data_IF_891320259037
#
_entry.id   IF_891320259037
#
_cell.length_a   1.000
_cell.length_b   1.000
_cell.length_c   1.000
_cell.angle_alpha   90.00
_cell.angle_beta   90.00
_cell.angle_gamma   90.00
#
_symmetry.space_group_name_H-M   'P 1'
#
loop_
_entity.id
_entity.type
_entity.pdbx_description
1 polymer ?
#
# COMPACT_ATOMS: atom_id res chain seq x y z
N UNK A 1 9.76 -18.23 -5.12
CA UNK A 1 9.80 -15.95 -5.21
C UNK A 1 10.31 -15.83 -6.71
N UNK A 2 9.60 -15.02 -6.97
CA UNK A 2 10.39 -13.98 -8.25
C UNK A 2 10.77 -12.87 -7.60
N UNK A 3 11.68 -12.02 -8.08
CA UNK A 3 11.90 -10.73 -7.54
C UNK A 3 12.83 -10.24 -8.45
N UNK A 4 12.58 -8.93 -8.73
CA UNK A 4 13.19 -7.68 -9.87
C UNK A 4 12.80 -6.55 -8.80
N UNK A 5 14.39 -5.84 -8.97
CA UNK A 5 14.11 -4.67 -8.62
C UNK A 5 14.36 -3.75 -10.55
N UNK A 6 13.58 -2.73 -10.14
CA UNK A 6 13.83 -1.15 -11.48
C UNK A 6 14.44 -0.14 -10.68
N UNK A 7 15.22 0.55 -11.86
CA UNK A 7 15.63 1.88 -11.61
C UNK A 7 15.05 2.64 -12.43
N UNK A 8 14.72 3.73 -11.79
CA UNK A 8 13.89 5.05 -12.52
C UNK A 8 15.15 6.01 -12.81
N UNK A 9 15.50 6.15 -13.20
CA UNK A 9 16.84 7.65 -13.80
C UNK A 9 16.53 8.90 -13.41
N UNK A 10 15.48 9.16 -13.57
CA UNK A 10 14.45 10.24 -13.32
C UNK A 10 14.59 10.83 -11.83
N UNK A 11 14.04 9.89 -10.86
CA UNK A 11 13.55 10.15 -9.59
C UNK A 11 14.85 9.49 -8.75
N UNK A 12 15.94 8.80 -9.48
CA UNK A 12 16.81 8.05 -8.43
C UNK A 12 15.95 6.90 -7.75
N UNK A 13 14.69 6.11 -8.59
CA UNK A 13 14.11 5.66 -6.93
C UNK A 13 14.15 4.04 -7.50
N UNK A 14 14.25 3.09 -6.73
CA UNK A 14 14.13 1.43 -7.01
C UNK A 14 12.64 1.10 -6.67
N UNK A 15 11.98 0.48 -7.81
CA UNK A 15 11.09 -0.04 -7.42
C UNK A 15 11.04 -1.73 -7.44
N UNK A 16 10.63 -2.20 -6.63
CA UNK A 16 10.50 -3.83 -6.06
C UNK A 16 9.00 -4.70 -6.57
N UNK A 17 9.53 -5.67 -7.91
CA UNK A 17 8.37 -6.91 -7.50
C UNK A 17 8.94 -7.42 -7.08
N UNK A 18 7.69 -8.08 -6.30
CA UNK A 18 8.04 -9.48 -5.38
C UNK A 18 6.52 -10.59 -5.93
N UNK A 19 6.94 -11.78 -6.24
CA UNK A 19 6.02 -12.51 -6.44
C UNK A 19 6.03 -13.75 -5.84
N UNK A 20 5.23 -14.64 -5.84
CA UNK A 20 4.95 -15.86 -5.55
C UNK A 20 4.01 -16.76 -7.02
N UNK A 21 5.14 -17.68 -7.38
CA UNK A 21 5.14 -18.11 -8.83
C UNK A 21 3.84 -18.92 -8.90
N UNK A 22 4.12 -19.61 -7.55
CA UNK A 22 2.69 -21.12 -7.63
C UNK A 22 1.72 -20.63 -7.33
N UNK A 23 1.26 -19.09 -6.71
CA UNK A 23 -0.15 -18.53 -6.46
C UNK A 23 0.11 -17.30 -7.39
N UNK A 24 0.59 -17.37 -8.44
CA UNK A 24 0.48 -16.34 -9.42
C UNK A 24 0.27 -14.75 -8.96
N UNK A 25 0.55 -14.60 -7.93
CA UNK A 25 0.17 -13.19 -7.02
C UNK A 25 1.70 -12.51 -6.65
N UNK A 26 1.34 -11.39 -7.34
CA UNK A 26 2.58 -9.98 -7.47
C UNK A 26 2.22 -8.93 -6.06
N UNK A 27 3.30 -8.50 -5.67
CA UNK A 27 3.18 -6.93 -5.32
C UNK A 27 4.40 -5.99 -6.01
N UNK A 28 4.17 -5.02 -6.15
CA UNK A 28 4.79 -4.11 -6.24
C UNK A 28 5.42 -3.07 -5.35
N UNK A 29 6.46 -2.37 -5.01
CA UNK A 29 6.88 -1.02 -3.81
C UNK A 29 7.66 -0.41 -4.43
N UNK A 30 6.92 0.90 -4.06
CA UNK A 30 7.61 2.26 -4.48
C UNK A 30 7.58 2.37 -5.89
N UNK A 31 6.39 2.13 -6.14
CA UNK A 31 6.38 2.33 -7.97
C UNK A 31 5.81 3.74 -8.53
N UNK A 32 6.86 3.91 -9.78
CA UNK A 32 6.84 5.27 -10.16
C UNK A 32 5.64 5.39 -11.63
N UNK A 33 5.01 6.35 -11.62
CA UNK A 33 3.99 6.55 -12.26
C UNK A 33 4.37 6.11 -13.58
N UNK A 34 5.62 6.61 -14.39
CA UNK A 34 6.08 6.88 -15.53
C UNK A 34 6.54 5.23 -16.27
N UNK A 35 6.38 4.27 -14.92
CA UNK A 35 7.72 3.02 -15.40
C UNK A 35 6.20 2.03 -15.17
N UNK A 36 4.70 2.55 -15.04
CA UNK A 36 3.93 1.84 -15.16
C UNK A 36 3.60 0.67 -16.14
N UNK A 37 3.39 0.95 -17.13
CA UNK A 37 3.27 0.70 -18.26
C UNK A 37 4.56 -1.20 -18.57
N UNK A 38 5.79 -0.32 -17.82
CA UNK A 38 6.78 -1.96 -18.07
C UNK A 38 6.53 -2.53 -17.14
N UNK A 39 5.74 -2.33 -16.13
CA UNK A 39 5.47 -3.35 -14.42
C UNK A 39 4.24 -3.88 -15.19
N UNK A 40 3.18 -3.50 -15.80
CA UNK A 40 1.91 -4.85 -16.48
C UNK A 40 2.68 -5.64 -17.44
N UNK A 41 3.80 -4.59 -18.51
CA UNK A 41 4.25 -5.50 -19.37
C UNK A 41 5.09 -6.83 -19.25
N UNK A 42 5.85 -6.74 -17.77
CA UNK A 42 6.23 -8.02 -17.30
C UNK A 42 5.52 -8.69 -16.58
N UNK A 43 4.56 -8.23 -15.73
CA UNK A 43 3.68 -8.96 -15.41
C UNK A 43 2.69 -10.03 -16.13
N UNK A 44 2.57 -9.14 -17.43
CA UNK A 44 1.74 -10.62 -18.18
C UNK A 44 3.04 -11.48 -18.85
N UNK A 45 4.04 -11.42 -19.17
CA UNK A 45 5.31 -11.69 -19.42
C UNK A 45 5.50 -13.36 -18.48
N UNK A 46 5.37 -12.78 -17.56
CA UNK A 46 5.27 -13.82 -16.11
C UNK A 46 3.80 -14.53 -15.81
N UNK A 47 2.83 -14.39 -16.37
CA UNK A 47 1.59 -14.47 -16.12
C UNK A 47 1.68 -14.19 -14.39
N UNK A 48 1.98 -13.09 -14.13
CA UNK A 48 1.32 -12.70 -12.68
C UNK A 48 0.47 -12.28 -12.50
N UNK A 49 -0.41 -11.85 -11.53
CA UNK A 49 -1.52 -11.12 -11.06
C UNK A 49 -1.33 -10.32 -10.32
N UNK A 50 -0.77 -9.06 -10.21
CA UNK A 50 -0.98 -7.67 -9.29
C UNK A 50 -1.95 -8.06 -8.57
N UNK A 51 -1.97 -8.14 -7.16
CA UNK A 51 -2.79 -8.09 -6.43
C UNK A 51 -2.32 -6.96 -5.24
N UNK A 52 -1.01 -6.53 -4.95
CA UNK A 52 -0.78 -5.33 -4.24
C UNK A 52 0.14 -4.54 -4.41
N UNK A 53 -0.14 -3.20 -4.18
CA UNK A 53 1.12 -2.03 -4.43
C UNK A 53 1.10 -1.44 -3.01
N UNK A 54 2.18 -0.88 -2.80
CA UNK A 54 2.24 -0.55 -1.53
C UNK A 54 3.42 0.70 -2.22
N UNK A 55 3.24 2.06 -1.54
CA UNK A 55 4.22 2.74 -0.79
C UNK A 55 4.84 3.13 0.41
N UNK A 56 6.38 3.19 0.60
CA UNK A 56 7.28 2.86 2.12
C UNK A 56 6.67 4.45 2.54
N UNK A 57 6.12 5.23 1.84
CA UNK A 57 5.94 6.68 2.13
C UNK A 57 5.48 7.39 1.64
N UNK A 58 4.89 8.87 1.43
CA UNK A 58 4.70 9.95 0.67
C UNK A 58 6.12 9.88 -0.20
N UNK A 59 5.77 10.03 -1.33
CA UNK A 59 7.23 10.58 -2.20
C UNK A 59 7.05 11.97 -2.35
N UNK A 60 8.10 12.38 -2.65
CA UNK A 60 8.47 13.65 -3.24
C UNK A 60 8.99 14.30 -4.25
N UNK A 61 9.94 13.02 -4.98
CA UNK A 61 11.07 13.46 -5.92
C UNK A 61 9.99 12.67 -7.52
N UNK A 62 8.84 11.87 -7.04
CA UNK A 62 8.01 11.10 -8.32
C UNK A 62 6.64 11.13 -7.89
N UNK A 63 5.51 10.90 -8.83
CA UNK A 63 4.33 10.73 -8.73
C UNK A 63 4.42 9.05 -8.64
N UNK A 64 3.60 8.91 -7.56
CA UNK A 64 3.56 7.31 -7.33
C UNK A 64 2.71 6.72 -8.46
N UNK A 65 2.98 5.38 -8.84
CA UNK A 65 2.59 4.36 -9.88
C UNK A 65 0.89 4.05 -9.11
N UNK A 66 0.54 4.09 -7.80
CA UNK A 66 0.24 3.39 -7.06
C UNK A 66 -1.31 3.29 -7.50
N UNK A 67 -2.03 4.24 -7.81
CA UNK A 67 -3.17 5.20 -8.57
C UNK A 67 -3.44 3.97 -10.05
N UNK A 68 -2.58 4.11 -11.20
CA UNK A 68 -2.43 3.63 -12.23
C UNK A 68 -2.65 2.15 -12.38
N UNK A 69 -2.13 1.72 -11.31
CA UNK A 69 -1.72 0.25 -11.08
C UNK A 69 -3.05 -0.11 -11.06
N UNK A 70 -3.89 0.29 -10.10
CA UNK A 70 -4.95 -0.11 -9.21
C UNK A 70 -6.26 -0.02 -9.98
N UNK A 71 -5.98 0.91 -11.14
CA UNK A 71 -7.42 1.28 -11.92
C UNK A 71 -6.87 0.44 -12.91
N UNK A 72 -5.71 -0.46 -13.62
CA UNK A 72 -5.39 -0.60 -14.20
C UNK A 72 -5.79 -2.79 -13.93
N UNK A 73 -5.54 -3.15 -12.66
CA UNK A 73 -5.13 -4.45 -12.08
C UNK A 73 -6.09 -4.86 -11.33
N UNK A 74 -6.89 -3.87 -10.77
CA UNK A 74 -8.37 -3.84 -9.45
C UNK A 74 -7.09 -4.18 -8.29
N UNK A 75 -5.77 -4.35 -8.25
CA UNK A 75 -5.20 -4.66 -7.05
C UNK A 75 -5.01 -3.69 -5.35
N UNK A 76 -5.16 -3.81 -4.56
CA UNK A 76 -4.93 -3.03 -3.48
C UNK A 76 -3.95 -2.09 -3.54
N UNK A 77 -4.76 -0.92 -3.14
CA UNK A 77 -2.98 0.06 -2.63
C UNK A 77 -2.99 -0.17 -1.43
N UNK A 78 -1.71 0.32 -0.95
CA UNK A 78 -1.41 -0.18 0.62
C UNK A 78 -0.42 0.77 1.01
N UNK A 79 -0.79 1.94 2.37
CA UNK A 79 0.40 2.26 2.81
C UNK A 79 0.58 2.01 4.50
N UNK A 80 1.53 2.41 5.54
CA UNK A 80 1.50 2.22 6.76
C UNK A 80 0.11 3.19 7.48
N UNK A 81 -0.37 2.66 8.49
CA UNK A 81 -1.59 3.26 9.56
C UNK A 81 -1.55 4.70 9.53
N UNK A 82 -0.49 5.32 9.37
CA UNK A 82 -0.45 6.95 9.63
C UNK A 82 -0.25 7.50 8.40
N UNK A 83 -0.67 7.28 7.43
CA UNK A 83 -0.35 7.75 5.88
C UNK A 83 -1.25 8.87 6.06
N UNK A 84 -1.01 10.41 5.73
CA UNK A 84 -2.78 10.92 5.84
C UNK A 84 -3.17 10.84 3.99
N UNK A 85 -2.53 10.21 3.74
CA UNK A 85 -3.42 9.89 2.02
C UNK A 85 -4.62 9.56 1.87
N UNK A 86 -5.14 10.12 1.46
CA UNK A 86 -6.81 10.02 1.66
C UNK A 86 -7.36 8.48 1.06
N UNK A 87 -6.50 7.82 -0.21
CA UNK A 87 -7.42 6.74 -0.70
C UNK A 87 -6.45 5.49 -0.93
N UNK A 88 -5.85 5.38 0.27
CA UNK A 88 -5.27 4.20 0.41
C UNK A 88 -6.38 3.00 0.89
N UNK A 89 -6.35 1.72 -0.29
CA UNK A 89 -7.10 0.76 0.09
C UNK A 89 -7.33 -0.38 1.94
N UNK A 90 -5.62 -0.28 1.73
CA UNK A 90 -5.60 -0.90 3.14
C UNK A 90 -4.66 -0.09 3.27
N UNK A 91 -4.76 0.28 4.53
CA UNK A 91 -3.43 0.26 5.62
C UNK A 91 -3.19 -0.55 6.51
N UNK A 92 -1.92 -0.50 6.90
CA UNK A 92 -1.19 -1.95 7.84
C UNK A 92 -0.66 -1.14 8.96
N UNK A 93 -0.89 -1.43 10.13
CA UNK A 93 -0.09 -0.78 11.59
C UNK A 93 1.42 -1.88 11.73
N UNK A 94 2.07 -1.25 12.22
CA UNK A 94 3.09 -1.74 13.23
C UNK A 94 3.26 -2.88 13.38
N UNK A 95 4.12 -4.24 12.89
CA UNK A 95 3.94 -5.60 13.36
C UNK A 95 3.48 -6.57 12.67
N UNK A 96 2.41 -5.73 11.54
CA UNK A 96 1.09 -6.69 10.82
C UNK A 96 2.28 -7.40 9.46
N UNK A 97 0.93 -8.38 9.02
CA UNK A 97 1.82 -9.20 8.14
C UNK A 97 1.28 -9.00 7.04
N UNK A 98 1.78 -8.82 5.71
CA UNK A 98 1.08 -8.50 4.66
C UNK A 98 1.89 -9.83 3.85
N UNK A 99 0.63 -10.33 3.14
CA UNK A 99 0.52 -11.81 2.40
C UNK A 99 0.54 -12.10 0.68
N UNK A 100 1.05 -12.53 0.40
CA UNK A 100 1.32 -12.59 -1.01
C UNK A 100 1.60 -14.09 -1.35
N UNK A 101 -0.01 -14.96 -1.61
CA UNK A 101 0.43 -16.05 -1.59
C UNK A 101 1.29 -16.91 -0.68
N UNK A 102 2.52 -17.40 -1.04
CA UNK A 102 3.42 -18.05 0.54
C UNK A 102 4.43 -17.04 0.68
N UNK A 103 4.38 -15.62 0.34
CA UNK A 103 5.31 -15.24 0.93
C UNK A 103 4.79 -13.78 2.02
N UNK A 104 5.20 -13.92 2.61
CA UNK A 104 4.91 -12.31 3.78
C UNK A 104 6.05 -11.26 4.05
N UNK A 105 5.53 -10.51 4.10
CA UNK A 105 6.09 -8.79 4.19
C UNK A 105 6.01 -8.50 5.85
N UNK A 106 6.50 -8.26 6.72
CA UNK A 106 6.24 -7.99 7.63
C UNK A 106 6.30 -6.12 8.06
N UNK A 107 5.05 -5.28 8.57
CA UNK A 107 5.82 -3.77 8.15
C UNK A 107 6.27 -3.33 9.89
N UNK A 108 7.38 -2.48 9.55
CA UNK A 108 8.02 -1.92 10.01
C UNK A 108 7.78 -0.53 10.43
N UNK A 109 7.21 -0.25 11.84
CA UNK A 109 6.87 1.33 11.49
C UNK A 109 8.20 2.49 11.99
N UNK A 110 8.60 2.78 10.87
CA UNK A 110 9.91 3.40 10.82
C UNK A 110 9.81 4.68 10.59
N UNK A 111 9.51 5.90 11.23
CA UNK A 111 9.65 7.27 10.93
C UNK A 111 10.52 8.28 10.85
N UNK A 112 10.61 9.15 10.49
CA UNK A 112 12.10 10.39 10.83
C UNK A 112 12.03 10.88 9.51
N UNK A 113 12.31 9.98 7.77
CA UNK A 113 12.57 10.88 7.01
C UNK A 113 10.98 11.54 7.07
N UNK A 114 10.03 11.28 6.97
CA UNK A 114 8.61 11.08 7.18
C UNK A 114 8.34 10.66 8.22
N UNK A 115 6.62 11.56 8.84
CA UNK A 115 6.23 10.74 10.08
C UNK A 115 5.19 9.65 9.86
N UNK A 116 5.65 9.09 8.40
CA UNK A 116 4.26 7.75 8.15
C UNK A 116 5.31 6.82 7.82
N UNK A 117 5.98 6.74 7.69
CA UNK A 117 7.55 6.12 6.72
C UNK A 117 7.12 4.88 7.44
N UNK A 118 7.54 3.47 6.45
CA UNK A 118 7.37 1.98 6.55
C UNK A 118 8.42 1.44 6.01
N UNK A 119 8.81 0.57 6.85
CA UNK A 119 10.03 -0.42 6.32
C UNK A 119 9.09 -1.69 6.38
N UNK A 120 9.45 -2.77 4.97
CA UNK A 120 8.74 -3.83 4.78
C UNK A 120 9.87 -5.14 5.02
N UNK A 121 9.84 -5.88 6.00
CA UNK A 121 10.71 -6.75 6.32
C UNK A 121 10.26 -8.15 5.67
N UNK A 122 11.80 -8.78 4.70
CA UNK A 122 11.26 -10.34 4.61
C UNK A 122 12.04 -11.12 4.98
N UNK A 123 11.61 -12.83 5.17
CA UNK A 123 12.84 -13.37 5.92
C UNK A 123 14.31 -13.35 5.53
N UNK A 124 14.82 -12.32 4.62
CA UNK A 124 16.20 -12.57 4.51
C UNK A 124 16.47 -10.81 3.99
N UNK A 125 16.02 -10.15 3.73
CA UNK A 125 15.94 -8.73 3.61
C UNK A 125 14.51 -7.68 3.89
N UNK A 126 15.15 -6.41 3.90
CA UNK A 126 14.60 -4.81 4.17
C UNK A 126 14.38 -4.43 3.25
N UNK A 127 12.76 -3.87 3.22
CA UNK A 127 12.72 -2.75 1.88
C UNK A 127 12.42 -1.75 3.02
N UNK A 128 13.38 -0.73 2.82
CA UNK A 128 13.58 0.52 4.05
C UNK A 128 13.05 1.80 3.55
N UNK A 129 12.31 1.99 2.09
CA UNK A 129 12.23 3.28 2.10
C UNK A 129 13.23 4.36 1.97
N UNK A 130 13.23 5.27 2.26
CA UNK A 130 14.04 6.59 2.69
C UNK A 130 14.77 6.73 3.96
N UNK A 131 14.18 5.83 4.96
CA UNK A 131 14.86 5.79 6.35
C UNK A 131 16.07 4.96 6.14
N UNK A 132 16.46 4.13 5.80
CA UNK A 132 17.92 3.67 5.92
C UNK A 132 18.04 3.24 4.16
N UNK A 133 19.03 4.58 3.84
CA UNK A 133 19.85 4.46 2.49
C UNK A 133 21.61 3.55 2.41
N UNK A 134 21.82 3.22 1.12
CA UNK A 134 23.55 2.67 1.13
C UNK A 134 24.02 3.44 1.17
N UNK A 135 24.53 3.50 2.29
CA UNK A 135 25.82 4.64 2.60
C UNK A 135 25.26 6.16 3.23
N UNK A 136 24.31 6.45 3.57
CA UNK A 136 23.48 7.22 3.66
C UNK A 136 21.96 7.19 4.54
N UNK A 137 20.98 7.93 4.90
CA UNK A 137 19.92 7.51 5.49
C UNK A 137 19.03 9.21 4.56
N UNK A 138 17.98 8.85 4.66
CA UNK A 138 16.96 9.80 3.82
C UNK A 138 17.02 11.19 4.94
N UNK A 139 16.31 12.39 4.28
CA UNK A 139 16.32 13.66 5.21
C UNK A 139 15.00 13.66 5.91
N UNK A 140 15.54 14.44 7.30
CA UNK A 140 14.78 14.66 8.14
C UNK A 140 13.89 16.54 8.16
N UNK A 141 14.10 17.34 7.07
CA UNK A 141 13.92 18.65 7.15
C UNK A 141 12.60 18.86 6.65
N UNK A 142 12.00 18.26 6.09
CA UNK A 142 10.87 18.21 5.92
C UNK A 142 9.44 17.45 5.92
N UNK A 143 8.08 17.20 4.98
CA UNK A 143 7.07 16.31 5.35
C UNK A 143 7.09 15.99 6.80
N UNK A 144 6.92 16.42 8.21
CA UNK A 144 6.99 16.24 9.12
C UNK A 144 8.32 14.77 9.61
N UNK A 145 9.48 14.91 9.29
CA UNK A 145 10.20 14.16 9.44
C UNK A 145 11.11 15.01 10.54
N UNK A 146 11.75 14.17 11.41
CA UNK A 146 12.31 14.36 12.76
C UNK A 146 13.69 13.47 12.66
N UNK A 147 15.06 14.00 13.22
CA UNK A 147 15.97 13.13 13.68
C UNK A 147 16.17 12.50 14.14
N UNK A 148 15.63 12.80 15.77
CA UNK A 148 15.38 11.83 16.35
C UNK A 148 14.51 10.36 16.19
N UNK A 149 13.65 10.79 15.95
CA UNK A 149 12.58 9.70 15.12
C UNK A 149 13.32 8.63 14.03
N UNK A 150 14.03 9.22 13.36
CA UNK A 150 15.04 8.48 12.42
C UNK A 150 15.93 7.65 13.08
N UNK A 151 16.73 8.29 13.88
CA UNK A 151 17.83 7.47 15.21
C UNK A 151 17.20 6.56 15.48
N UNK A 152 16.00 6.93 15.87
CA UNK A 152 15.30 5.15 16.61
C UNK A 152 14.77 4.71 16.05
N UNK A 153 14.52 5.10 14.56
CA UNK A 153 13.87 3.81 13.47
C UNK A 153 15.35 3.44 13.25
N UNK A 154 16.35 3.97 13.07
CA UNK A 154 17.32 3.14 12.27
C UNK A 154 17.95 2.38 13.68
N UNK A 155 18.49 2.86 14.83
CA UNK A 155 19.38 2.11 15.61
C UNK A 155 18.69 1.56 16.23
N UNK A 156 17.11 1.59 17.02
CA UNK A 156 16.64 0.37 17.71
C UNK A 156 15.88 -0.75 17.36
N UNK A 157 15.39 -0.09 15.44
CA UNK A 157 14.78 -1.17 15.27
C UNK A 157 15.23 -1.70 13.84
N UNK A 158 15.90 -0.81 12.71
CA UNK A 158 16.66 -1.69 11.59
C UNK A 158 17.47 -2.28 12.09
N UNK A 159 18.94 -2.14 12.81
CA UNK A 159 20.14 -2.14 12.81
C UNK A 159 19.96 -3.31 13.85
N UNK A 160 18.99 -3.87 14.59
CA UNK A 160 18.81 -4.85 15.19
C UNK A 160 18.02 -6.22 14.70
N UNK A 161 18.06 -5.94 13.43
CA UNK A 161 17.75 -6.93 12.61
C UNK A 161 19.05 -8.07 12.03
N UNK A 162 19.61 -9.27 11.64
CA UNK A 162 20.34 -9.50 11.75
C UNK A 162 21.40 -9.47 10.67
N UNK A 163 22.66 -9.00 10.35
CA UNK A 163 23.67 -8.42 9.93
C UNK A 163 23.82 -8.90 8.49
N UNK A 164 23.06 -10.10 7.97
CA UNK A 164 23.37 -10.47 6.70
C UNK A 164 21.97 -10.29 5.76
N UNK A 165 21.48 -9.74 6.59
CA UNK A 165 19.63 -8.85 6.03
C UNK A 165 20.32 -8.37 4.97
N UNK A 166 19.82 -8.59 3.84
CA UNK A 166 19.91 -7.22 3.28
C UNK A 166 18.68 -5.92 2.46
N UNK A 167 19.47 -5.19 2.52
CA UNK A 167 18.76 -3.90 2.67
C UNK A 167 18.54 -3.04 1.36
N UNK A 168 17.10 -2.69 0.63
CA UNK A 168 16.89 -2.62 -0.62
C UNK A 168 15.96 -1.02 0.32
N UNK A 169 16.81 -0.05 -0.17
CA UNK A 169 15.90 1.51 0.14
C UNK A 169 15.18 1.86 -1.10
N UNK A 170 14.45 2.62 -0.98
CA UNK A 170 13.73 3.63 -2.12
C UNK A 170 14.83 4.20 -3.21
N UNK A 171 16.04 4.68 -2.67
CA UNK A 171 16.82 5.97 -3.43
C UNK A 171 18.17 5.14 -2.95
N UNK A 172 18.78 5.17 -4.64
CA UNK A 172 20.23 5.35 -4.96
C UNK A 172 20.69 6.27 -5.76
N UNK A 173 22.10 7.01 -5.47
CA UNK A 173 22.85 8.27 -6.19
C UNK A 173 23.66 7.89 -6.64
N UNK A 174 24.54 6.69 -6.74
CA UNK A 174 25.74 6.34 -6.77
C UNK A 174 25.39 5.13 -7.33
N UNK A 175 24.67 4.49 -7.87
CA UNK A 175 24.66 3.22 -8.55
C UNK A 175 24.84 1.58 -7.39
N UNK A 176 24.59 1.64 -6.45
CA UNK A 176 24.51 0.68 -5.38
C UNK A 176 23.20 0.11 -5.65
N UNK A 177 22.86 -1.48 -5.71
CA UNK A 177 21.79 -2.09 -5.58
C UNK A 177 21.47 -2.38 -4.44
N UNK A 178 22.06 -3.10 -3.98
CA UNK A 178 21.78 -3.19 -2.22
C UNK A 178 22.82 -3.42 -1.55
N UNK A 179 22.74 -3.10 -0.03
CA UNK A 179 23.50 -3.56 1.34
C UNK A 179 23.29 -4.46 1.76
N UNK A 180 23.44 -4.39 3.03
CA UNK A 180 23.31 -5.66 4.43
C UNK A 180 23.23 -4.37 5.42
N UNK A 181 22.84 -4.96 6.28
CA UNK A 181 22.65 -4.34 8.26
C UNK A 181 24.32 -3.65 8.06
N UNK A 182 24.73 -5.04 8.49
CA UNK A 182 26.01 -5.24 8.89
C UNK A 182 26.75 -4.36 8.53
N UNK A 183 27.17 -4.54 6.81
CA UNK A 183 27.47 -3.16 5.79
C UNK A 183 27.51 -2.04 6.25
N UNK A 184 25.49 -1.39 6.64
CA UNK A 184 25.85 0.14 6.99
C UNK A 184 26.12 0.18 8.51
N UNK A 185 26.08 -0.54 9.27
CA UNK A 185 26.68 -0.34 10.77
C UNK A 185 28.09 -0.14 10.56
N UNK A 186 28.75 -0.59 9.78
CA UNK A 186 30.20 -0.46 9.52
C UNK A 186 30.89 0.72 8.77
N UNK A 187 30.03 0.91 7.94
CA UNK A 187 30.49 1.71 6.35
C UNK A 187 29.25 3.06 6.55
N UNK A 188 28.53 3.25 6.76
CA UNK A 188 27.53 4.23 6.66
C UNK A 188 27.81 5.92 7.67
N UNK A 189 28.46 6.32 7.21
CA UNK A 189 29.15 7.27 7.71
C UNK A 189 28.07 8.43 8.61
N UNK A 190 26.86 8.36 8.19
CA UNK A 190 26.00 9.01 8.97
C UNK A 190 25.06 7.96 10.18
N UNK A 191 26.00 6.77 10.83
CA UNK A 191 25.58 6.28 11.78
C UNK A 191 26.74 5.70 12.64
N UNK A 192 28.08 6.49 12.26
CA UNK A 192 29.11 6.20 13.24
C UNK A 192 29.24 7.31 14.38
N UNK A 193 27.77 7.25 14.80
CA UNK A 193 27.64 8.60 15.93
C UNK A 193 27.67 7.44 17.36
N UNK A 194 27.88 8.12 18.45
CA UNK A 194 27.66 8.14 19.75
C UNK A 194 26.44 8.60 20.91
N UNK A 195 25.77 9.16 19.89
CA UNK A 195 24.65 9.91 20.60
C UNK A 195 23.32 9.92 19.54
N UNK A 196 21.91 10.11 19.78
CA UNK A 196 20.94 10.77 19.33
C UNK A 196 21.25 12.26 18.91
N UNK A 197 21.78 12.82 19.55
CA UNK A 197 21.97 14.20 19.45
C UNK A 197 23.37 14.80 18.25
N UNK A 198 24.48 13.69 18.56
CA UNK A 198 25.22 13.91 16.96
C UNK A 198 24.37 13.28 15.65
N UNK A 199 23.80 12.62 15.87
CA UNK A 199 22.74 12.31 14.86
C UNK A 199 22.16 13.18 14.25
N UNK A 200 21.05 13.95 15.22
CA UNK A 200 20.31 14.91 14.99
C UNK A 200 21.30 16.38 14.30
N UNK A 201 22.80 16.58 14.89
CA UNK A 201 23.18 17.82 14.76
C UNK A 201 23.65 17.39 12.65
N UNK A 202 24.10 16.29 12.75
CA UNK A 202 24.57 15.47 11.30
C UNK A 202 23.62 16.21 10.46
N UNK A 203 22.46 15.06 10.82
CA UNK A 203 21.02 15.67 10.01
C UNK A 203 20.63 17.21 9.49
N UNK A 204 20.73 17.88 10.49
CA UNK A 204 20.33 19.40 10.57
C UNK A 204 21.05 20.19 9.74
N UNK A 205 22.04 19.73 9.58
CA UNK A 205 23.62 19.97 8.89
C UNK A 205 23.58 19.57 7.12
N UNK A 206 22.79 19.00 6.75
CA UNK A 206 22.90 18.41 5.47
C UNK A 206 22.85 19.28 4.50
N UNK A 207 22.11 20.54 4.18
CA UNK A 207 21.87 21.47 3.74
C UNK A 207 21.38 21.06 2.19
N UNK A 208 20.90 20.00 1.82
CA UNK A 208 20.19 19.76 0.70
C UNK A 208 19.29 20.41 0.24
N UNK A 209 19.49 20.56 -1.62
CA UNK A 209 18.41 21.05 -2.19
C UNK A 209 17.03 20.56 -2.04
N UNK A 210 15.93 21.27 -2.10
CA UNK A 210 14.43 20.60 -2.39
C UNK A 210 14.36 19.58 -3.70
N UNK A 211 13.08 18.50 -3.63
CA UNK A 211 13.26 17.56 -4.91
C UNK A 211 12.25 19.21 -5.76
N UNK A 212 12.93 18.94 -7.13
CA UNK A 212 12.36 19.98 -7.86
C UNK A 212 10.70 20.61 -8.12
N UNK A 213 10.07 18.71 -7.76
CA UNK A 213 8.81 18.85 -7.94
C UNK A 213 7.82 19.03 -6.90
N UNK A 214 8.41 18.65 -5.48
CA UNK A 214 7.89 18.37 -4.15
C UNK A 214 6.51 19.40 -4.32
N UNK A 215 6.29 20.44 -4.27
CA UNK A 215 5.30 21.04 -4.24
C UNK A 215 3.70 20.71 -5.41
N UNK A 216 4.77 19.91 -6.41
CA UNK A 216 3.22 19.27 -7.33
C UNK A 216 3.08 17.36 -7.02
N UNK A 217 4.43 17.29 -6.54
CA UNK A 217 4.25 15.70 -6.30
C UNK A 217 3.75 15.46 -5.16
N UNK A 218 4.23 15.49 -3.52
CA UNK A 218 3.48 15.48 -3.18
C UNK A 218 1.92 15.93 -2.68
N UNK A 219 1.08 16.90 -3.33
CA UNK A 219 -0.30 17.11 -3.13
C UNK A 219 -1.04 15.62 -3.93
N UNK A 220 0.22 15.25 -5.43
CA UNK A 220 -1.12 14.38 -6.00
C UNK A 220 -0.62 12.79 -5.09
N UNK A 221 0.28 12.69 -4.47
CA UNK A 221 0.67 11.51 -3.71
C UNK A 221 -0.17 11.20 -2.41
N UNK A 222 -0.84 12.45 -2.27
CA UNK A 222 -1.43 12.75 -1.07
C UNK A 222 -2.80 12.52 -1.68
N UNK A 223 -3.32 12.88 -2.78
CA UNK A 223 -4.81 12.58 -3.36
C UNK A 223 -4.93 11.45 -4.59
N UNK A 224 -4.57 10.25 -4.41
CA UNK A 224 -4.57 9.15 -4.95
C UNK A 224 -5.66 8.82 -5.88
N UNK A 225 -6.43 9.77 -6.39
CA UNK A 225 -7.95 9.94 -6.45
C UNK A 225 -8.46 8.35 -6.92
N UNK A 226 -9.50 7.95 -6.30
CA UNK A 226 -10.65 7.24 -7.42
C UNK A 226 -11.24 8.06 -8.22
N UNK A 227 -10.87 8.26 -9.70
CA UNK A 227 -12.10 8.42 -10.38
C UNK A 227 -13.16 8.04 -10.67
N UNK A 228 -14.29 8.25 -9.78
CA UNK A 228 -15.87 7.34 -9.33
C UNK A 228 -16.34 8.24 -10.51
N UNK A 229 -17.32 7.72 -11.54
CA UNK A 229 -17.62 8.33 -12.51
C UNK A 229 -18.91 8.97 -11.00
N UNK A 230 -19.92 9.84 -12.00
CA UNK A 230 -21.14 10.78 -11.12
C UNK A 230 -22.02 9.46 -10.21
N UNK A 231 -22.36 8.23 -11.62
CA UNK A 231 -23.08 7.39 -11.59
C UNK A 231 -23.15 6.56 -9.95
N UNK A 232 -21.71 6.15 -9.94
CA UNK A 232 -21.15 5.65 -9.05
C UNK A 232 -21.11 6.13 -7.64
N UNK A 233 -21.06 7.35 -7.48
CA UNK A 233 -21.34 7.95 -6.55
C UNK A 233 -22.79 8.18 -6.17
N UNK A 234 -23.68 7.58 -6.86
CA UNK A 234 -24.90 7.46 -6.93
C UNK A 234 -25.51 6.67 -6.03
N UNK A 235 -24.75 5.41 -6.33
CA UNK A 235 -24.58 4.27 -5.71
C UNK A 235 -24.07 4.06 -4.18
N UNK A 236 -24.09 4.86 -3.89
CA UNK A 236 -23.52 4.89 -2.38
C UNK A 236 -24.73 4.82 -1.74
N UNK A 237 -24.52 4.19 -0.42
CA UNK A 237 -25.40 4.20 0.75
C UNK A 237 -24.88 4.52 1.79
N UNK A 238 -25.89 5.46 2.77
CA UNK A 238 -25.26 5.78 3.73
C UNK A 238 -25.70 4.16 4.59
N UNK A 239 -25.24 4.05 5.90
CA UNK A 239 -25.77 3.09 6.93
C UNK A 239 -26.87 2.64 7.31
N UNK A 240 -27.93 3.33 7.59
CA UNK A 240 -29.08 3.08 7.71
C UNK A 240 -30.14 2.47 6.57
N UNK A 241 -29.45 3.17 5.19
CA UNK A 241 -29.99 2.28 4.03
C UNK A 241 -29.58 1.31 3.54
N UNK A 242 -28.03 1.38 3.82
CA UNK A 242 -27.72 -0.39 3.64
C UNK A 242 -27.81 -1.15 4.52
N UNK A 243 -28.17 -0.44 5.99
CA UNK A 243 -28.72 -1.69 6.92
C UNK A 243 -30.09 -2.20 6.48
N UNK A 244 -31.13 -1.53 6.10
CA UNK A 244 -32.49 -1.68 5.06
C UNK A 244 -32.25 -2.75 4.50
N UNK A 245 -30.92 -2.69 3.75
CA UNK A 245 -30.97 -4.02 2.09
C UNK A 245 -30.41 -4.90 2.66
N UNK A 246 -29.82 -5.01 3.44
CA UNK A 246 -29.00 -6.36 4.02
C UNK A 246 -29.97 -7.42 4.50
N UNK A 247 -31.35 -6.48 5.25
CA UNK A 247 -31.89 -7.26 5.71
C UNK A 247 -32.74 -8.76 4.41
N UNK A 248 -33.19 -7.73 3.47
CA UNK A 248 -33.70 -8.44 2.38
C UNK A 248 -32.97 -9.38 1.99
N UNK A 249 -33.46 -10.83 2.51
CA UNK A 249 -32.38 -12.28 1.84
C UNK A 249 -32.41 -12.48 0.86
N UNK A 250 -33.25 -11.51 -0.14
CA UNK A 250 -32.94 -11.78 -1.93
C UNK A 250 -31.71 -11.13 -2.52
N UNK A 251 -31.19 -10.05 -1.39
CA UNK A 251 -29.74 -9.46 -2.18
C UNK A 251 -28.87 -10.29 -1.57
N UNK A 252 -27.76 -9.90 -2.46
CA UNK A 252 -26.23 -10.28 -2.11
C UNK A 252 -25.35 -9.45 -1.43
N UNK A 253 -24.80 -9.66 -0.39
CA UNK A 253 -23.87 -9.25 0.50
C UNK A 253 -22.38 -9.65 0.27
N UNK A 254 -21.54 -8.64 -0.69
CA UNK A 254 -20.24 -8.79 -0.53
C UNK A 254 -18.90 -7.95 0.12
N UNK A 255 -18.29 -8.82 1.09
CA UNK A 255 -16.79 -8.24 1.84
C UNK A 255 -15.66 -8.45 0.95
N UNK A 256 -15.44 -6.93 0.30
CA UNK A 256 -14.20 -6.95 -0.37
C UNK A 256 -12.97 -6.79 0.20
N UNK A 257 -12.53 -7.19 1.93
CA UNK A 257 -11.74 -6.71 2.41
C UNK A 257 -11.16 -8.50 2.22
N UNK A 258 -9.38 -8.37 2.54
CA UNK A 258 -8.55 -9.00 2.77
C UNK A 258 -9.07 -10.24 3.98
N UNK A 259 -8.83 -11.20 4.02
CA UNK A 259 -8.84 -11.75 5.36
C UNK A 259 -8.27 -11.89 6.36
N UNK A 260 -7.23 -11.59 6.44
CA UNK A 260 -6.51 -10.63 7.83
C UNK A 260 -7.21 -9.54 8.56
N UNK A 261 -7.58 -8.80 7.53
CA UNK A 261 -8.58 -7.29 7.94
C UNK A 261 -9.96 -7.99 8.44
N UNK A 262 -10.61 -9.15 8.04
CA UNK A 262 -12.03 -9.65 8.09
C UNK A 262 -11.12 -10.54 9.47
N UNK A 263 -10.34 -10.85 9.85
CA UNK A 263 -10.07 -11.78 11.23
C UNK A 263 -9.80 -10.67 11.96
N UNK A 264 -9.35 -9.46 11.55
CA UNK A 264 -8.90 -8.51 12.66
C UNK A 264 -10.24 -7.77 13.07
N UNK A 265 -10.79 -7.23 12.32
CA UNK A 265 -12.24 -6.03 12.37
C UNK A 265 -13.70 -6.77 12.56
N UNK A 266 -13.78 -8.27 12.36
CA UNK A 266 -15.01 -8.87 12.32
C UNK A 266 -15.20 -8.33 10.64
N UNK A 267 -16.76 -8.88 10.67
CA UNK A 267 -17.28 -8.94 9.41
C UNK A 267 -18.75 -8.82 9.53
N UNK A 268 -19.73 -7.47 8.46
CA UNK A 268 -21.35 -7.37 8.58
C UNK A 268 -21.84 -9.36 8.38
N UNK A 269 -22.74 -9.66 9.44
CA UNK A 269 -23.34 -10.80 9.06
C UNK A 269 -23.96 -11.74 7.76
N UNK A 270 -24.03 -12.45 7.42
CA UNK A 270 -24.16 -13.32 6.17
C UNK A 270 -23.22 -12.76 4.99
N UNK A 271 -22.30 -12.38 4.73
CA UNK A 271 -21.64 -11.89 3.91
C UNK A 271 -20.55 -13.14 3.29
N UNK A 272 -20.48 -13.02 2.07
CA UNK A 272 -19.82 -13.60 0.52
C UNK A 272 -18.74 -12.40 0.89
N UNK A 273 -17.42 -13.46 1.66
CA UNK A 273 -16.41 -12.73 1.60
C UNK A 273 -15.34 -13.50 -0.36
N UNK A 274 -15.22 -11.87 -0.74
CA UNK A 274 -14.78 -11.87 -1.84
C UNK A 274 -13.44 -10.81 -2.46
N UNK A 275 -12.23 -11.20 -2.12
CA UNK A 275 -11.45 -10.38 -1.90
C UNK A 275 -10.93 -9.08 -2.88
N UNK A 276 -10.97 -8.22 -2.82
CA UNK A 276 -11.36 -6.84 -4.21
C UNK A 276 -10.74 -7.18 -5.51
N UNK A 277 -9.23 -8.28 -5.81
CA UNK A 277 -8.51 -8.33 -6.50
C UNK A 277 -9.06 -9.37 -7.48
N UNK A 278 -10.53 -10.31 -6.88
CA UNK A 278 -11.03 -11.61 -6.75
C UNK A 278 -12.22 -11.35 -7.84
N UNK A 279 -12.88 -9.72 -7.75
CA UNK A 279 -14.18 -9.61 -7.57
C UNK A 279 -14.40 -10.07 -9.68
N UNK A 280 -13.89 -9.47 -10.46
CA UNK A 280 -14.03 -9.95 -11.71
C UNK A 280 -14.24 -11.09 -12.19
N UNK A 281 -13.30 -11.88 -11.59
CA UNK A 281 -13.17 -13.26 -12.04
C UNK A 281 -14.30 -14.57 -11.16
N UNK A 282 -14.95 -13.40 -9.89
CA UNK A 282 -16.32 -13.63 -9.47
C UNK A 282 -17.44 -13.28 -9.83
N UNK A 283 -17.08 -12.14 -10.71
CA UNK A 283 -18.53 -11.58 -11.28
C UNK A 283 -19.15 -12.95 -12.25
N UNK A 284 -17.67 -12.84 -13.20
CA UNK A 284 -17.66 -13.55 -14.56
C UNK A 284 -18.22 -14.90 -14.29
N UNK A 285 -17.93 -15.91 -13.53
CA UNK A 285 -18.40 -17.12 -13.25
C UNK A 285 -19.37 -17.10 -12.41
N UNK A 286 -19.75 -16.38 -11.24
CA UNK A 286 -21.62 -16.19 -11.07
C UNK A 286 -22.51 -15.62 -11.67
N UNK A 287 -22.30 -15.22 -12.81
CA UNK A 287 -23.58 -14.58 -13.85
C UNK A 287 -25.02 -15.26 -13.32
N UNK A 288 -25.12 -16.39 -13.40
CA UNK A 288 -26.32 -16.68 -13.42
C UNK A 288 -26.98 -16.46 -11.95
N UNK A 289 -26.28 -16.93 -11.11
CA UNK A 289 -26.28 -16.28 -9.73
C UNK A 289 -26.55 -15.23 -9.17
N UNK A 290 -25.94 -14.41 -9.74
CA UNK A 290 -26.03 -12.54 -9.50
C UNK A 290 -26.93 -11.73 -10.44
N UNK A 291 -27.48 -12.07 -11.84
CA UNK A 291 -28.55 -11.70 -12.79
C UNK A 291 -29.90 -11.55 -11.84
N UNK A 292 -30.20 -10.64 -12.01
CA UNK A 292 -31.00 -9.67 -11.56
C UNK A 292 -31.05 -9.65 -9.66
N UNK A 293 -29.94 -10.15 -9.60
CA UNK A 293 -29.94 -9.50 -7.52
C UNK A 293 -29.17 -8.52 -7.77
N UNK A 294 -29.90 -7.55 -6.21
CA UNK A 294 -29.25 -6.45 -5.95
C UNK A 294 -27.50 -6.64 -5.14
N UNK A 295 -26.42 -6.61 -5.59
CA UNK A 295 -25.59 -6.44 -5.29
C UNK A 295 -24.76 -5.38 -4.30
N UNK A 296 -24.60 -5.69 -3.12
CA UNK A 296 -24.49 -4.61 -1.98
C UNK A 296 -22.59 -5.16 -1.20
N UNK A 297 -21.90 -3.98 -1.86
CA UNK A 297 -20.66 -4.32 -1.66
C UNK A 297 -20.03 -3.31 -0.64
N UNK A 298 -19.41 -3.93 0.58
CA UNK A 298 -18.47 -3.46 1.67
C UNK A 298 -16.99 -3.32 1.38
N UNK A 299 -16.30 -2.56 2.41
CA UNK A 299 -14.83 -2.96 2.66
C UNK A 299 -14.87 -1.94 3.92
N UNK A 300 -13.49 -1.80 3.74
CA UNK A 300 -12.75 -1.30 5.06
C UNK A 300 -13.25 0.69 4.92
N UNK A 301 -13.15 1.29 4.43
CA UNK A 301 -13.34 2.62 4.13
C UNK A 301 -14.34 2.93 2.86
N UNK A 302 -14.58 1.77 2.32
CA UNK A 302 -15.81 2.64 1.18
C UNK A 302 -14.66 2.49 -0.06
N UNK A 303 -13.66 2.50 -0.81
CA UNK A 303 -13.03 2.64 -1.62
C UNK A 303 -12.95 1.49 -2.72
N UNK A 304 -12.72 0.40 -1.74
CA UNK A 304 -12.76 -1.19 -3.58
C UNK A 304 -14.04 -1.26 -3.58
N UNK A 305 -15.16 -1.08 -2.12
CA UNK A 305 -16.82 -1.08 -2.77
C UNK A 305 -17.32 -0.05 -3.70
N UNK A 306 -16.77 1.19 -3.96
CA UNK A 306 -17.32 1.87 -4.82
C UNK A 306 -16.36 1.73 -6.28
N UNK A 307 -15.41 1.19 -6.31
CA UNK A 307 -14.82 0.31 -7.49
C UNK A 307 -15.28 -0.62 -8.02
N UNK A 308 -15.35 -1.58 -6.91
CA UNK A 308 -16.39 -2.82 -6.99
C UNK A 308 -17.96 -2.30 -7.71
N UNK A 309 -18.34 -1.61 -7.72
CA UNK A 309 -19.87 -1.12 -8.43
C UNK A 309 -19.55 -0.65 -9.81
N UNK A 310 -18.49 0.17 -9.73
CA UNK A 310 -18.20 0.48 -10.83
C UNK A 310 -17.59 -0.47 -12.00
N UNK A 311 -17.07 -1.79 -11.77
CA UNK A 311 -16.63 -2.88 -12.20
C UNK A 311 -17.45 -3.77 -12.49
N UNK A 312 -18.91 -3.81 -12.04
CA UNK A 312 -19.74 -4.77 -12.03
C UNK A 312 -20.79 -4.45 -13.07
N UNK A 313 -20.70 -2.91 -13.26
CA UNK A 313 -21.22 -2.24 -14.43
C UNK A 313 -20.69 -2.66 -15.58
N UNK A 314 -19.68 -2.63 -15.83
CA UNK A 314 -18.87 -3.35 -17.07
C UNK A 314 -18.78 -4.95 -17.34
N UNK A 315 -19.52 -5.44 -16.77
CA UNK A 315 -19.92 -6.68 -16.56
C UNK A 315 -21.73 -6.76 -16.52
N UNK A 316 -22.32 -5.66 -16.93
CA UNK A 316 -23.86 -5.47 -17.22
C UNK A 316 -24.49 -5.83 -15.59
N UNK A 317 -24.19 -5.70 -14.75
CA UNK A 317 -24.51 -5.45 -13.51
C UNK A 317 -25.17 -4.09 -12.89
N UNK A 318 -26.77 -3.61 -13.34
CA UNK A 318 -26.56 -2.51 -12.88
C UNK A 318 -27.38 -2.32 -11.35
N UNK A 319 -27.78 -3.09 -10.72
CA UNK A 319 -28.08 -3.31 -9.64
C UNK A 319 -27.69 -3.83 -8.34
N UNK A 320 -26.52 -2.60 -8.55
CA UNK A 320 -24.83 -2.68 -7.80
C UNK A 320 -25.27 -1.27 -6.73
N UNK A 321 -24.85 -1.54 -5.56
CA UNK A 321 -24.71 -0.61 -4.14
C UNK A 321 -23.38 -0.60 -3.43
N UNK A 322 -23.24 0.03 -2.98
CA UNK A 322 -21.66 0.48 -1.67
C UNK A 322 -22.47 1.13 -0.48
N UNK A 323 -21.10 0.41 0.68
CA UNK A 323 -21.89 0.77 2.08
C UNK A 323 -20.49 2.00 1.89
N UNK A 324 -20.85 3.59 2.01
CA UNK A 324 -20.28 4.80 1.85
C UNK A 324 -19.54 4.64 3.33
N UNK A 325 -17.72 5.14 3.25
CA UNK A 325 -17.32 5.20 4.36
C UNK A 325 -17.14 3.66 4.89
N UNK A 326 -17.50 2.53 4.60
CA UNK A 326 -17.62 0.80 4.51
C UNK A 326 -17.56 0.26 6.17
N UNK A 327 -16.82 -0.25 6.55
CA UNK A 327 -16.89 -0.80 8.08
C UNK A 327 -16.50 -0.11 9.23
N UNK A 328 -15.51 0.92 8.07
CA UNK A 328 -15.36 2.39 9.24
C UNK A 328 -16.67 3.06 10.05
N UNK A 329 -17.26 3.53 8.91
CA UNK A 329 -18.56 3.98 9.30
C UNK A 329 -19.88 2.88 9.96
N UNK A 330 -19.88 2.06 9.29
CA UNK A 330 -20.71 0.85 10.15
C UNK A 330 -20.50 0.72 11.67
N UNK A 331 -18.97 0.85 11.85
CA UNK A 331 -18.73 0.78 13.07
C UNK A 331 -18.96 2.16 14.07
N UNK A 332 -18.74 3.02 13.21
CA UNK A 332 -19.07 4.61 14.00
C UNK A 332 -20.61 4.86 14.30
N UNK A 333 -21.22 4.09 13.67
CA UNK A 333 -23.00 4.03 13.94
C UNK A 333 -22.76 3.24 15.36
N UNK A 334 -22.33 2.54 15.82
CA UNK A 334 -22.63 1.32 16.91
C UNK A 334 -23.44 -0.23 16.42
N UNK A 335 -22.98 -0.03 15.05
CA UNK A 335 -23.68 -1.33 14.33
C UNK A 335 -22.81 -2.78 14.23
N UNK A 336 -23.50 -3.57 14.69
CA UNK A 336 -22.59 -4.97 14.90
C UNK A 336 -21.71 -5.46 13.96
N UNK A 337 -20.49 -6.33 14.17
CA UNK A 337 -19.55 -6.95 13.35
C UNK A 337 -19.76 -8.74 13.96
N UNK A 338 -19.41 -9.59 13.23
CA UNK A 338 -19.23 -11.01 13.72
C UNK A 338 -17.38 -11.06 14.01
#
# INVERSE_FOLDING_TARGET
MIFRQFFDNVSCTYTYLIASPEKKEAIIIDSVLDNVDIYLKLLNELDLKLVKVIDTHIHADHISGMAKLRDKTNCVTLMGDKTPADIVSMSIADGEEIKIGNIKLKALYTPGHTSESFSFLMKDRVFTGDTLLIRGTGRTDFQNGNPYDSYNSIFKILLKLPEETLVYPAHDYKGDLVSTIGKEKKLNPRLQVKSPDEYAEIMNNLNLPNPKLMDIVVPKNLSLGINLNKQTINNGLDVDKFKEEIENKDNILIDLREEDEINKYGKISNCTMISFPKIESYLSQNEKELKNKKILFYCAVGHRSALAVQISKSYNYINCFHLIGGLKNWNMKGMKTI
#
